data_IF_456438623014
#
_entry.id   IF_456438623014
#
_cell.length_a   1.000
_cell.length_b   1.000
_cell.length_c   1.000
_cell.angle_alpha   90.00
_cell.angle_beta   90.00
_cell.angle_gamma   90.00
#
_symmetry.space_group_name_H-M   'P 1'
#
loop_
_entity.id
_entity.type
_entity.pdbx_description
1 polymer ?
#
# COMPACT_ATOMS: atom_id res chain seq x y z
N UNK A 1 24.74 19.37 22.51
CA UNK A 1 24.31 20.32 21.44
C UNK A 1 24.85 19.40 20.15
N UNK A 2 24.03 18.52 19.81
CA UNK A 2 24.00 18.51 18.67
C UNK A 2 23.36 18.67 17.58
N UNK A 3 23.34 19.87 16.85
CA UNK A 3 22.90 20.90 15.67
C UNK A 3 21.85 19.81 14.88
N UNK A 4 20.83 19.60 14.92
CA UNK A 4 20.03 18.20 14.29
C UNK A 4 19.91 19.80 12.96
N UNK A 5 19.76 19.28 12.17
CA UNK A 5 19.31 20.38 10.81
C UNK A 5 18.45 19.64 10.28
N UNK A 6 16.96 19.91 10.70
CA UNK A 6 15.61 19.29 9.43
C UNK A 6 16.06 19.06 8.40
N UNK A 7 16.42 18.15 7.66
CA UNK A 7 16.39 17.67 6.37
C UNK A 7 14.64 17.80 5.78
N UNK A 8 14.53 19.27 5.22
CA UNK A 8 12.87 19.33 4.32
C UNK A 8 13.06 17.95 2.99
N UNK A 9 11.84 17.43 3.33
CA UNK A 9 11.81 16.26 2.16
C UNK A 9 12.02 17.52 0.89
N UNK A 10 13.01 16.80 0.08
CA UNK A 10 13.13 17.15 -0.97
C UNK A 10 12.42 17.36 -2.46
N UNK A 11 10.73 17.08 -1.48
CA UNK A 11 9.67 17.95 -2.42
C UNK A 11 9.58 19.15 -2.08
N UNK A 12 9.69 19.90 -2.82
CA UNK A 12 9.23 21.41 -2.93
C UNK A 12 7.78 21.56 -3.08
N UNK A 13 7.81 21.37 -1.65
CA UNK A 13 5.95 21.82 -1.47
C UNK A 13 6.24 23.19 -1.76
N UNK A 14 5.73 23.58 -3.00
CA UNK A 14 5.44 24.74 -3.02
C UNK A 14 3.84 25.67 -2.14
N UNK A 15 4.37 26.51 -1.28
CA UNK A 15 3.25 26.55 -0.50
C UNK A 15 2.15 27.46 -1.03
N UNK A 16 2.16 27.46 -2.17
CA UNK A 16 0.81 27.98 -3.54
C UNK A 16 0.80 27.22 -4.51
N UNK A 17 0.41 25.86 -4.15
CA UNK A 17 0.42 25.30 -5.93
C UNK A 17 -1.01 25.88 -6.69
N UNK A 18 -0.71 26.26 -7.43
CA UNK A 18 -2.07 26.84 -8.42
C UNK A 18 -2.86 25.85 -8.79
N UNK A 19 -2.81 24.77 -8.84
CA UNK A 19 -3.39 23.34 -9.24
C UNK A 19 -4.52 23.12 -8.57
N UNK A 20 -6.04 22.94 -8.92
CA UNK A 20 -7.42 22.68 -8.98
C UNK A 20 -7.03 21.40 -8.42
N UNK A 21 -7.31 21.45 -6.74
CA UNK A 21 -7.11 19.71 -6.01
C UNK A 21 -8.62 19.60 -6.05
N UNK A 22 -9.37 18.30 -6.49
CA UNK A 22 -10.70 18.02 -6.48
C UNK A 22 -10.66 16.79 -5.79
N UNK A 23 -11.42 16.91 -4.65
CA UNK A 23 -11.82 15.16 -4.09
C UNK A 23 -13.39 14.65 -4.56
N UNK A 24 -13.49 13.55 -4.56
CA UNK A 24 -14.65 13.26 -5.32
C UNK A 24 -14.87 12.13 -4.00
N UNK A 25 -15.92 12.32 -3.46
CA UNK A 25 -16.24 11.24 -2.17
C UNK A 25 -16.92 9.82 -3.15
N UNK A 26 -16.86 8.80 -3.33
CA UNK A 26 -16.97 7.41 -3.73
C UNK A 26 -18.65 6.94 -2.87
N UNK A 27 -18.67 7.49 -1.74
CA UNK A 27 -19.33 7.17 -0.98
C UNK A 27 -21.01 8.23 -1.40
N UNK A 28 -21.31 9.03 -2.35
CA UNK A 28 -21.89 9.86 -2.95
C UNK A 28 -22.31 9.21 -4.27
N UNK A 29 -21.34 8.62 -5.01
CA UNK A 29 -21.66 8.30 -6.14
C UNK A 29 -22.74 6.39 -6.40
N UNK A 30 -23.80 7.26 -6.66
CA UNK A 30 -24.53 5.93 -7.08
C UNK A 30 -24.26 4.54 -8.16
N UNK A 31 -23.56 3.92 -7.92
CA UNK A 31 -22.96 2.34 -8.66
C UNK A 31 -24.10 2.33 -9.55
N UNK A 32 -24.96 2.28 -9.25
CA UNK A 32 -26.16 1.61 -10.64
C UNK A 32 -25.77 2.10 -11.74
N UNK A 33 -25.36 3.90 -11.79
CA UNK A 33 -25.58 4.77 -13.00
C UNK A 33 -24.00 4.96 -13.09
N UNK A 34 -23.44 4.65 -12.17
CA UNK A 34 -22.05 5.71 -12.55
C UNK A 34 -20.51 4.30 -12.29
N UNK A 35 -19.89 4.53 -12.32
CA UNK A 35 -18.47 3.72 -12.41
C UNK A 35 -17.71 3.91 -11.36
N UNK A 36 -17.50 3.37 -10.24
CA UNK A 36 -16.33 4.14 -9.11
C UNK A 36 -15.30 4.15 -9.62
N UNK A 37 -14.68 3.35 -10.67
CA UNK A 37 -13.13 3.21 -10.84
C UNK A 37 -13.10 4.73 -11.74
N UNK A 38 -14.03 4.75 -12.57
CA UNK A 38 -13.57 6.14 -13.60
C UNK A 38 -14.86 6.99 -13.12
N UNK A 39 -15.16 7.30 -12.32
CA UNK A 39 -16.48 8.26 -12.46
C UNK A 39 -16.67 9.26 -13.29
N UNK A 40 -17.83 10.05 -13.60
CA UNK A 40 -18.20 10.99 -14.28
C UNK A 40 -17.65 12.07 -14.13
N UNK A 41 -16.84 12.40 -13.16
CA UNK A 41 -16.19 13.85 -13.17
C UNK A 41 -15.40 13.67 -13.62
N UNK A 42 -14.55 12.34 -13.01
CA UNK A 42 -12.80 11.88 -13.87
C UNK A 42 -13.19 11.92 -15.26
N UNK A 43 -14.12 11.17 -15.70
CA UNK A 43 -14.18 10.85 -17.08
C UNK A 43 -14.36 12.53 -17.85
N UNK A 44 -15.30 12.99 -17.84
CA UNK A 44 -15.06 14.45 -18.19
C UNK A 44 -13.85 15.03 -18.04
N UNK A 45 -13.36 15.45 -17.10
CA UNK A 45 -11.48 15.64 -16.70
C UNK A 45 -10.79 15.18 -17.82
N UNK A 46 -10.87 13.75 -17.89
CA UNK A 46 -9.80 13.25 -19.00
C UNK A 46 -10.08 13.78 -19.92
N UNK A 47 -11.66 13.98 -20.78
CA UNK A 47 -12.45 14.12 -21.64
C UNK A 47 -12.02 15.37 -22.48
N UNK A 48 -11.54 16.29 -21.42
CA UNK A 48 -11.34 18.04 -21.77
C UNK A 48 -9.87 18.17 -21.88
N UNK A 49 -8.81 16.88 -21.05
CA UNK A 49 -7.45 17.27 -21.47
C UNK A 49 -7.07 16.40 -22.50
N UNK A 50 -7.56 15.47 -23.31
CA UNK A 50 -7.47 14.50 -24.20
C UNK A 50 -7.95 15.31 -25.70
N UNK A 51 -8.95 16.15 -25.60
CA UNK A 51 -9.76 17.17 -26.57
C UNK A 51 -8.43 18.24 -26.50
N UNK A 52 -7.87 18.71 -25.85
CA UNK A 52 -6.58 19.87 -26.05
C UNK A 52 -5.20 18.97 -26.07
N UNK A 53 -5.18 17.65 -26.69
CA UNK A 53 -4.44 16.91 -27.00
C UNK A 53 -3.13 17.25 -25.50
N UNK A 54 -3.38 17.39 -24.55
CA UNK A 54 -2.62 17.12 -23.61
C UNK A 54 -2.33 15.46 -22.78
N UNK A 55 -1.80 15.74 -21.66
CA UNK A 55 -1.47 13.97 -20.88
C UNK A 55 -2.37 14.11 -19.74
N UNK A 56 -2.10 13.00 -19.55
CA UNK A 56 -3.07 12.27 -18.31
C UNK A 56 -2.33 10.98 -17.92
N UNK A 57 -1.95 11.60 -16.33
CA UNK A 57 -1.86 10.56 -15.41
C UNK A 57 -2.81 9.90 -14.34
N UNK A 58 -2.68 8.46 -14.35
CA UNK A 58 -3.93 7.81 -13.61
C UNK A 58 -2.85 7.04 -12.33
N UNK A 59 -3.16 7.04 -11.35
CA UNK A 59 -2.18 6.55 -10.17
C UNK A 59 -3.42 5.49 -9.81
N UNK A 60 -2.60 4.51 -9.28
CA UNK A 60 -3.57 3.80 -8.51
C UNK A 60 -2.47 2.82 -7.70
N UNK A 61 -2.47 2.74 -6.11
CA UNK A 61 -1.78 2.07 -5.38
C UNK A 61 -2.18 0.43 -5.56
N UNK A 62 -1.14 -0.41 -6.00
CA UNK A 62 -0.78 -1.90 -6.04
C UNK A 62 -1.03 -3.17 -4.67
N UNK A 63 -0.34 -1.57 -3.70
CA UNK A 63 -0.25 -2.36 -2.33
C UNK A 63 -1.26 -2.92 -1.52
N UNK A 64 -1.34 -4.17 -1.40
CA UNK A 64 -2.75 -5.24 -0.78
C UNK A 64 -3.40 -6.46 -1.43
N UNK A 65 -3.75 -5.67 -3.01
CA UNK A 65 -4.36 -6.65 -3.81
C UNK A 65 -3.86 -7.17 -4.95
N UNK A 66 -3.43 -8.47 -4.54
CA UNK A 66 -3.37 -9.17 -5.86
C UNK A 66 -4.96 -9.49 -7.01
N UNK A 67 -4.55 -9.14 -8.37
CA UNK A 67 -5.33 -9.94 -8.60
C UNK A 67 -6.46 -11.22 -8.20
N UNK A 68 -7.48 -11.26 -7.53
CA UNK A 68 -7.98 -12.59 -7.28
C UNK A 68 -9.36 -13.18 -7.33
N UNK A 69 -9.64 -13.99 -7.50
CA UNK A 69 -11.05 -14.54 -7.81
C UNK A 69 -12.43 -14.61 -6.63
N UNK A 70 -13.44 -14.02 -7.27
CA UNK A 70 -14.42 -14.66 -6.03
C UNK A 70 -15.32 -15.26 -6.46
N UNK A 71 -16.13 -16.12 -5.80
CA UNK A 71 -17.36 -16.38 -6.35
C UNK A 71 -18.60 -15.81 -6.02
N UNK A 72 -19.80 -15.15 -6.78
CA UNK A 72 -20.64 -14.09 -6.35
C UNK A 72 -21.91 -15.01 -5.60
N UNK A 73 -21.71 -16.24 -5.93
CA UNK A 73 -22.67 -17.04 -5.28
C UNK A 73 -22.50 -17.32 -4.05
N UNK A 74 -21.23 -17.82 -3.46
CA UNK A 74 -21.18 -18.11 -1.51
C UNK A 74 -19.83 -17.19 -1.33
N UNK A 75 -19.60 -15.63 -2.16
CA UNK A 75 -18.62 -14.74 -1.84
C UNK A 75 -16.92 -15.62 -1.44
N UNK A 76 -16.96 -16.83 -1.60
CA UNK A 76 -15.60 -17.26 -1.51
C UNK A 76 -14.37 -16.85 -2.44
N UNK A 77 -13.00 -16.63 -1.58
CA UNK A 77 -12.20 -16.15 -2.45
C UNK A 77 -10.91 -17.31 -2.23
N UNK A 78 -10.48 -17.99 -3.52
CA UNK A 78 -9.69 -18.90 -3.61
C UNK A 78 -8.35 -18.40 -2.36
N UNK A 79 -8.22 -19.25 -1.16
CA UNK A 79 -6.55 -19.16 -1.03
C UNK A 79 -5.76 -20.73 -0.80
N UNK A 80 -4.24 -19.79 -0.66
CA UNK A 80 -3.62 -20.78 -0.61
C UNK A 80 -3.70 -21.29 0.64
N UNK A 81 -3.32 -22.49 0.27
CA UNK A 81 -3.66 -24.15 1.92
C UNK A 81 -2.20 -23.62 2.70
N UNK A 82 -1.53 -23.10 1.97
CA UNK A 82 -0.15 -23.09 2.86
C UNK A 82 0.07 -22.01 3.59
N UNK A 83 -0.25 -20.67 3.00
CA UNK A 83 -0.43 -19.33 3.31
C UNK A 83 -1.64 -18.15 4.01
N UNK A 84 -2.79 -19.71 3.93
CA UNK A 84 -4.15 -18.89 3.92
C UNK A 84 -4.64 -17.50 4.03
N UNK A 85 -3.67 -17.06 2.36
CA UNK A 85 -4.07 -15.96 2.13
C UNK A 85 -4.53 -16.25 0.19
N UNK A 86 -5.37 -15.17 0.16
CA UNK A 86 -5.94 -15.04 -1.16
C UNK A 86 -4.74 -15.18 -2.45
N UNK A 87 -5.18 -16.56 -3.38
CA UNK A 87 -4.30 -16.41 -4.25
C UNK A 87 -4.42 -15.10 -5.47
N UNK A 88 -3.40 -14.95 -6.21
CA UNK A 88 -3.22 -14.33 -7.50
C UNK A 88 -3.68 -14.98 -8.64
N UNK A 89 -4.93 -14.39 -9.39
CA UNK A 89 -5.15 -15.14 -10.61
C UNK A 89 -4.52 -14.20 -11.92
N UNK A 90 -3.93 -15.08 -12.33
CA UNK A 90 -3.03 -14.78 -13.80
C UNK A 90 -3.46 -15.32 -15.02
N UNK A 91 -4.26 -14.12 -15.30
CA UNK A 91 -5.33 -14.50 -16.47
C UNK A 91 -5.16 -15.30 -17.97
N UNK A 92 -3.77 -14.94 -18.40
CA UNK A 92 -3.10 -15.50 -19.64
C UNK A 92 -2.90 -16.47 -19.44
N UNK A 93 -2.21 -16.75 -17.75
CA UNK A 93 -1.61 -18.41 -17.73
C UNK A 93 -2.86 -19.83 -17.29
N UNK A 94 -4.23 -18.99 -17.05
CA UNK A 94 -4.83 -19.56 -16.22
C UNK A 94 -4.83 -20.10 -15.22
N UNK A 95 -4.07 -19.38 -13.71
CA UNK A 95 -3.48 -19.92 -13.25
C UNK A 95 -3.63 -19.11 -11.64
N UNK A 96 -4.11 -19.93 -10.75
CA UNK A 96 -3.56 -19.45 -9.23
C UNK A 96 -2.64 -19.39 -9.08
N UNK A 97 -1.68 -18.36 -8.18
CA UNK A 97 -0.73 -18.14 -7.93
C UNK A 97 -0.63 -17.61 -6.39
N UNK A 98 0.35 -18.10 -5.23
CA UNK A 98 0.59 -17.54 -4.19
C UNK A 98 2.21 -16.93 -4.48
N UNK A 99 2.01 -15.62 -4.14
CA UNK A 99 3.19 -14.84 -4.09
C UNK A 99 4.23 -14.59 -2.90
N UNK A 100 3.58 -15.71 -2.04
CA UNK A 100 4.61 -15.63 -0.64
C UNK A 100 5.10 -17.10 -0.79
N UNK A 101 4.17 -18.06 -1.33
CA UNK A 101 4.93 -19.37 -1.68
C UNK A 101 5.39 -19.53 -2.50
N UNK A 102 5.19 -19.50 -4.07
CA UNK A 102 5.18 -19.59 -5.10
C UNK A 102 4.28 -20.84 -5.41
N UNK A 103 3.15 -21.31 -4.78
CA UNK A 103 2.80 -22.26 -5.17
C UNK A 103 1.79 -22.04 -6.25
N UNK A 104 1.23 -22.88 -6.96
CA UNK A 104 0.35 -22.41 -8.26
C UNK A 104 -0.48 -23.49 -8.57
N UNK A 105 -1.77 -23.33 -9.02
CA UNK A 105 -2.75 -24.50 -9.49
C UNK A 105 -3.71 -23.75 -10.71
N UNK A 106 -3.93 -24.81 -11.58
CA UNK A 106 -4.90 -24.42 -12.85
C UNK A 106 -6.10 -24.02 -12.37
N UNK A 107 -6.72 -22.82 -12.51
CA UNK A 107 -8.38 -22.41 -12.11
C UNK A 107 -9.18 -23.09 -13.65
N UNK A 108 -10.19 -24.21 -12.77
CA UNK A 108 -11.09 -25.09 -13.56
C UNK A 108 -12.41 -24.09 -13.89
N UNK A 109 -12.79 -22.80 -13.43
CA UNK A 109 -13.74 -22.20 -13.73
C UNK A 109 -14.52 -22.34 -13.13
N UNK A 110 -14.50 -23.04 -12.16
CA UNK A 110 -15.54 -23.43 -10.86
C UNK A 110 -14.96 -23.60 -9.31
N UNK A 111 -15.63 -23.00 -8.47
CA UNK A 111 -15.48 -22.61 -6.93
C UNK A 111 -15.31 -24.22 -6.53
N UNK A 112 -14.56 -23.72 -5.50
CA UNK A 112 -13.81 -25.22 -5.05
C UNK A 112 -15.09 -25.26 -3.97
N UNK A 113 -15.72 -24.37 -3.28
CA UNK A 113 -16.78 -24.72 -2.14
C UNK A 113 -17.99 -25.04 -2.75
N UNK A 114 -18.42 -24.11 -3.58
CA UNK A 114 -19.88 -24.55 -4.12
C UNK A 114 -20.01 -24.87 -5.32
N UNK A 115 -19.14 -25.44 -6.20
CA UNK A 115 -18.75 -25.42 -7.52
C UNK A 115 -19.43 -24.61 -8.76
N UNK A 116 -20.15 -23.90 -8.29
CA UNK A 116 -20.79 -22.64 -8.89
C UNK A 116 -19.71 -22.59 -9.85
N UNK A 117 -20.02 -22.10 -11.06
CA UNK A 117 -18.98 -21.27 -12.14
C UNK A 117 -19.24 -19.76 -12.63
N UNK A 118 -20.19 -18.90 -11.73
CA UNK A 118 -20.12 -17.74 -11.03
C UNK A 118 -18.70 -17.40 -10.74
N UNK A 119 -17.80 -17.56 -11.53
CA UNK A 119 -16.47 -16.97 -10.17
C UNK A 119 -16.44 -15.65 -11.22
N UNK A 120 -16.16 -14.53 -10.72
CA UNK A 120 -15.51 -13.42 -11.69
C UNK A 120 -14.08 -12.88 -11.14
N UNK A 121 -13.30 -12.66 -11.96
CA UNK A 121 -11.97 -12.11 -11.63
C UNK A 121 -12.28 -10.70 -11.00
N UNK A 122 -11.66 -10.54 -10.02
CA UNK A 122 -11.53 -9.63 -8.80
C UNK A 122 -9.86 -9.08 -9.43
N UNK A 123 -9.60 -8.26 -10.84
CA UNK A 123 -8.64 -8.29 -11.31
C UNK A 123 -7.70 -6.69 -10.15
N UNK A 124 -6.56 -6.84 -10.55
CA UNK A 124 -5.73 -5.52 -9.75
C UNK A 124 -6.48 -4.53 -10.50
N UNK A 125 -6.66 -3.39 -9.44
CA UNK A 125 -7.92 -2.34 -9.76
C UNK A 125 -7.17 -1.54 -11.67
N UNK A 126 -6.03 -1.58 -11.50
CA UNK A 126 -5.57 -1.23 -12.48
C UNK A 126 -5.85 -1.88 -14.07
N UNK A 127 -5.98 -2.89 -14.41
CA UNK A 127 -6.13 -3.55 -15.51
C UNK A 127 -8.11 -3.61 -15.72
N UNK A 128 -8.88 -3.05 -14.56
CA UNK A 128 -10.01 -2.69 -14.98
C UNK A 128 -10.09 -1.00 -15.25
N UNK A 129 -9.13 -0.41 -14.57
CA UNK A 129 -9.31 1.13 -14.85
C UNK A 129 -9.07 1.07 -16.43
N UNK A 130 -7.68 -0.11 -16.58
CA UNK A 130 -7.02 0.27 -18.17
C UNK A 130 -8.27 -0.45 -19.35
N UNK A 131 -8.89 -1.47 -19.14
CA UNK A 131 -10.01 -2.19 -19.80
C UNK A 131 -11.00 -0.70 -20.51
N UNK A 132 -11.49 -0.04 -19.22
CA UNK A 132 -12.73 0.94 -19.26
C UNK A 132 -12.42 2.42 -19.82
N UNK A 133 -10.74 2.96 -20.19
CA UNK A 133 -10.39 3.93 -20.68
C UNK A 133 -10.14 3.36 -22.17
N UNK A 134 -9.74 2.48 -22.26
CA UNK A 134 -9.53 1.92 -23.68
C UNK A 134 -10.95 1.71 -24.24
N UNK A 135 -12.26 1.05 -23.57
CA UNK A 135 -13.40 1.32 -23.88
C UNK A 135 -13.91 2.87 -24.38
N UNK A 136 -13.18 3.48 -23.22
CA UNK A 136 -14.18 5.07 -23.26
C UNK A 136 -13.20 6.14 -24.56
N UNK A 137 -12.09 5.48 -24.78
CA UNK A 137 -10.60 6.45 -25.12
C UNK A 137 -10.11 5.77 -26.47
N UNK A 138 -10.36 5.16 -27.19
CA UNK A 138 -9.96 4.15 -28.11
C UNK A 138 -9.10 4.65 -29.35
N UNK A 139 -9.49 5.98 -28.86
CA UNK A 139 -8.09 6.60 -30.08
C UNK A 139 -7.05 7.45 -29.57
N UNK A 140 -6.90 7.04 -28.30
CA UNK A 140 -5.68 7.50 -27.35
C UNK A 140 -4.84 6.44 -26.92
N UNK A 141 -4.02 6.35 -27.15
CA UNK A 141 -2.42 5.54 -26.63
C UNK A 141 -2.68 5.35 -25.01
N UNK A 142 -2.81 4.23 -24.44
CA UNK A 142 -2.67 4.25 -23.06
C UNK A 142 -1.62 3.28 -22.80
N UNK A 143 -0.58 4.36 -22.01
CA UNK A 143 0.73 3.36 -21.65
C UNK A 143 0.09 3.00 -19.64
N UNK A 144 1.35 1.72 -19.61
CA UNK A 144 0.93 1.09 -18.17
C UNK A 144 2.29 1.07 -17.91
N UNK A 145 2.56 1.14 -16.49
CA UNK A 145 3.78 1.53 -15.54
C UNK A 145 3.71 0.75 -14.43
N UNK A 146 3.78 -0.71 -14.65
CA UNK A 146 3.26 -1.36 -13.14
C UNK A 146 4.77 -2.62 -12.96
N UNK A 147 4.69 -3.15 -12.20
CA UNK A 147 6.23 -3.54 -11.97
C UNK A 147 5.99 -5.06 -12.63
N UNK A 148 4.93 -5.54 -13.32
CA UNK A 148 5.09 -6.81 -14.04
C UNK A 148 4.88 -6.24 -15.39
N UNK A 149 4.15 -5.39 -15.90
CA UNK A 149 4.94 -5.22 -17.40
C UNK A 149 6.40 -4.73 -17.55
N UNK A 150 7.36 -4.03 -16.42
CA UNK A 150 8.44 -3.86 -17.01
C UNK A 150 9.35 -5.10 -16.76
N UNK A 151 8.65 -5.78 -15.86
CA UNK A 151 9.53 -7.57 -15.68
C UNK A 151 9.41 -8.16 -17.27
N UNK A 152 8.56 -7.84 -18.08
CA UNK A 152 8.03 -9.30 -18.68
C UNK A 152 8.29 -8.59 -20.47
N UNK A 153 7.79 -6.98 -20.91
CA UNK A 153 8.02 -7.09 -22.15
C UNK A 153 8.88 -5.26 -22.31
N UNK A 154 9.20 -4.71 -22.11
CA UNK A 154 9.61 -3.07 -22.30
C UNK A 154 10.44 -2.70 -21.11
N UNK A 155 11.79 -2.26 -21.80
CA UNK A 155 13.13 -1.28 -20.63
C UNK A 155 11.76 -0.39 -19.98
N UNK A 156 11.87 0.31 -18.87
CA UNK A 156 11.04 1.44 -18.05
C UNK A 156 11.05 2.53 -19.20
N UNK A 157 12.32 2.97 -19.44
CA UNK A 157 13.14 4.29 -20.40
C UNK A 157 12.42 4.03 -21.39
N UNK A 158 12.03 3.32 -22.23
CA UNK A 158 11.20 2.83 -23.74
C UNK A 158 10.00 3.09 -23.21
N UNK A 159 9.20 2.99 -22.37
CA UNK A 159 7.76 3.21 -21.91
C UNK A 159 7.86 4.76 -21.63
N UNK A 160 8.50 5.32 -21.07
CA UNK A 160 8.84 7.17 -20.74
C UNK A 160 9.04 7.82 -21.88
N UNK A 161 9.94 7.15 -22.86
CA UNK A 161 10.24 7.92 -24.06
C UNK A 161 9.00 8.34 -25.40
N UNK A 162 8.04 6.74 -24.90
CA UNK A 162 7.46 6.58 -26.37
C UNK A 162 6.09 7.75 -25.32
N UNK A 163 5.59 7.46 -24.01
CA UNK A 163 4.87 8.37 -23.47
C UNK A 163 5.50 10.37 -23.32
N UNK A 164 6.52 10.08 -23.33
CA UNK A 164 7.17 11.50 -23.50
C UNK A 164 6.61 12.41 -24.91
N UNK A 165 6.64 11.33 -26.23
CA UNK A 165 6.45 11.67 -27.64
C UNK A 165 4.81 11.58 -27.51
N UNK A 166 4.13 11.20 -27.13
CA UNK A 166 2.68 10.93 -27.68
C UNK A 166 1.89 11.96 -27.05
N UNK A 167 0.88 12.44 -27.69
CA UNK A 167 0.02 13.27 -27.33
C UNK A 167 -1.31 13.50 -28.01
N UNK A 168 -2.37 13.33 -27.23
CA UNK A 168 -2.80 12.92 -26.25
C UNK A 168 -2.35 11.59 -25.46
N UNK A 169 -2.10 11.39 -24.45
CA UNK A 169 -1.72 10.03 -24.27
C UNK A 169 -2.45 10.07 -22.42
N UNK A 170 -2.33 8.79 -21.85
CA UNK A 170 -2.54 8.33 -20.40
C UNK A 170 -1.66 7.63 -20.14
N UNK A 171 -1.43 7.53 -18.75
CA UNK A 171 -0.59 6.99 -18.39
C UNK A 171 -1.02 6.21 -17.04
N UNK A 172 -1.53 4.76 -16.88
CA UNK A 172 -1.72 4.64 -15.81
C UNK A 172 -0.59 3.70 -15.24
N UNK A 173 -0.33 3.72 -13.85
CA UNK A 173 0.62 3.17 -13.09
C UNK A 173 0.33 3.02 -11.67
N UNK A 174 1.55 3.00 -11.05
CA UNK A 174 1.57 2.43 -9.53
C UNK A 174 2.48 3.28 -9.24
N UNK A 175 3.26 2.90 -7.65
CA UNK A 175 4.33 3.66 -6.84
C UNK A 175 5.77 3.85 -7.59
N UNK A 176 5.76 3.60 -8.71
CA UNK A 176 6.49 3.61 -9.93
C UNK A 176 6.57 4.82 -10.77
N UNK A 177 5.40 5.14 -10.76
CA UNK A 177 4.87 6.84 -11.36
C UNK A 177 5.65 7.86 -10.63
N UNK A 178 6.01 7.46 -9.08
CA UNK A 178 5.72 8.77 -8.50
C UNK A 178 7.53 8.55 -7.47
N UNK A 179 7.67 7.56 -8.42
CA UNK A 179 9.54 7.38 -7.56
C UNK A 179 11.00 7.81 -8.79
N UNK A 180 10.70 7.88 -10.11
CA UNK A 180 11.95 8.15 -11.09
C UNK A 180 12.02 8.52 -11.90
N UNK A 181 10.36 9.02 -11.90
CA UNK A 181 10.44 9.80 -13.78
C UNK A 181 9.78 11.41 -13.47
N UNK A 182 11.08 11.46 -14.31
CA UNK A 182 10.50 12.80 -14.81
C UNK A 182 9.43 13.37 -15.82
N UNK A 183 8.59 13.23 -15.11
CA UNK A 183 7.49 13.49 -15.93
C UNK A 183 6.92 15.45 -16.03
N UNK A 184 6.98 15.93 -16.58
CA UNK A 184 6.76 17.11 -16.31
C UNK A 184 5.67 17.37 -17.52
N UNK A 185 5.36 18.62 -17.23
CA UNK A 185 4.09 19.63 -17.92
C UNK A 185 2.86 18.46 -18.01
N UNK A 186 2.54 17.49 -16.52
CA UNK A 186 0.63 17.35 -17.00
C UNK A 186 0.01 17.72 -16.61
N UNK A 187 -0.82 18.22 -16.83
CA UNK A 187 -2.03 18.92 -16.49
C UNK A 187 -3.25 17.89 -15.77
N UNK A 188 -3.32 16.72 -15.90
CA UNK A 188 -4.24 15.85 -15.20
C UNK A 188 -3.44 14.75 -14.26
N UNK A 189 -3.48 14.83 -12.81
CA UNK A 189 -3.27 13.72 -12.54
C UNK A 189 -4.68 13.43 -11.44
N UNK A 190 -4.72 12.04 -11.65
CA UNK A 190 -5.63 11.61 -10.96
C UNK A 190 -5.33 10.16 -9.86
N UNK A 191 -5.70 10.27 -8.65
CA UNK A 191 -5.11 9.38 -7.39
C UNK A 191 -6.69 8.32 -7.32
N UNK A 192 -6.94 6.89 -8.07
CA UNK A 192 -8.19 6.34 -7.86
C UNK A 192 -7.87 5.30 -6.69
N UNK A 193 -8.81 4.93 -5.70
CA UNK A 193 -8.69 4.16 -4.59
C UNK A 193 -7.86 4.39 -3.75
N UNK A 194 -8.04 5.77 -3.42
CA UNK A 194 -6.76 6.39 -2.37
C UNK A 194 -7.10 5.70 -0.79
N UNK A 195 -8.13 4.97 -0.42
CA UNK A 195 -8.21 4.19 0.89
C UNK A 195 -7.74 3.19 0.80
N UNK A 196 -6.74 2.41 -0.29
CA UNK A 196 -6.05 1.30 -0.43
C UNK A 196 -4.85 1.74 -0.17
N UNK A 197 -4.39 3.13 0.32
CA UNK A 197 -3.11 2.81 1.04
C UNK A 197 -2.82 2.61 2.54
N UNK A 198 -4.13 2.44 2.92
CA UNK A 198 -4.46 2.53 4.39
C UNK A 198 -4.99 0.86 5.45
N UNK A 199 -5.45 0.06 3.92
CA UNK A 199 -5.71 -1.35 4.68
C UNK A 199 -4.63 -2.17 4.91
N UNK A 200 -3.54 -2.23 5.05
CA UNK A 200 -2.63 -2.79 5.77
C UNK A 200 -2.26 -1.84 6.89
N UNK A 201 -2.39 -2.24 8.71
CA UNK A 201 -2.18 -1.40 9.76
C UNK A 201 -0.41 -1.20 9.61
N UNK A 202 -0.33 0.20 9.62
CA UNK A 202 1.12 0.16 9.66
C UNK A 202 0.87 1.72 9.62
N UNK A 203 1.91 2.36 10.94
CA UNK A 203 1.74 3.31 11.45
C UNK A 203 2.43 4.70 10.63
N UNK A 204 3.15 4.26 9.48
CA UNK A 204 4.05 5.18 8.49
C UNK A 204 3.03 5.35 7.37
N UNK A 205 1.56 4.66 7.49
CA UNK A 205 0.53 5.20 6.08
C UNK A 205 0.00 6.48 5.75
N UNK A 206 0.11 7.15 7.18
CA UNK A 206 -0.37 8.62 6.81
C UNK A 206 0.62 9.25 6.11
N UNK A 207 1.94 9.07 6.85
CA UNK A 207 3.28 9.63 5.91
C UNK A 207 3.65 9.46 4.52
N UNK A 208 3.35 8.01 4.30
CA UNK A 208 3.50 7.34 3.26
C UNK A 208 2.61 8.09 1.97
N UNK A 209 1.05 8.39 2.62
CA UNK A 209 0.09 8.67 1.70
C UNK A 209 0.74 9.76 1.00
N UNK A 210 0.57 11.01 2.28
CA UNK A 210 1.29 12.56 1.99
C UNK A 210 2.38 12.40 0.99
N UNK A 211 3.44 11.69 1.42
CA UNK A 211 4.56 12.43 0.33
C UNK A 211 4.41 11.89 -0.83
N UNK A 212 3.52 10.27 -1.11
CA UNK A 212 3.48 9.70 -2.53
C UNK A 212 2.41 11.32 -3.25
N UNK A 213 0.99 11.64 -2.46
CA UNK A 213 0.33 13.08 -3.00
C UNK A 213 1.05 14.11 -3.55
N UNK A 214 2.31 14.45 -2.82
CA UNK A 214 2.93 15.61 -2.79
C UNK A 214 4.09 15.22 -3.98
N UNK A 215 4.41 13.99 -4.24
CA UNK A 215 5.28 13.93 -5.39
C UNK A 215 4.19 13.57 -6.77
N UNK A 216 2.93 13.21 -6.50
CA UNK A 216 2.15 12.84 -7.67
C UNK A 216 1.92 14.30 -8.02
N UNK A 217 1.74 15.49 -7.16
CA UNK A 217 1.55 16.87 -7.09
C UNK A 217 2.53 17.64 -7.72
N UNK A 218 3.74 17.05 -7.44
CA UNK A 218 5.21 17.71 -8.22
C UNK A 218 5.35 17.45 -9.74
N UNK A 219 4.87 16.86 -10.39
CA UNK A 219 4.72 15.80 -11.59
C UNK A 219 3.70 17.00 -12.51
N UNK A 220 2.66 17.48 -12.15
CA UNK A 220 1.43 18.29 -12.45
C UNK A 220 2.12 19.69 -13.01
N UNK A 221 1.83 20.53 -13.88
CA UNK A 221 2.06 21.58 -14.21
C UNK A 221 1.58 22.78 -13.17
N UNK A 222 2.17 23.48 -12.95
CA UNK A 222 2.12 24.62 -11.52
C UNK A 222 1.02 25.96 -12.15
N UNK A 223 -0.10 25.53 -12.40
CA UNK A 223 -0.54 26.08 -13.40
C UNK A 223 -2.90 25.76 -12.55
N UNK A 224 -3.40 26.87 -12.74
CA UNK A 224 -4.92 26.70 -12.47
C UNK A 224 -5.46 26.11 -13.55
N UNK A 225 -5.42 25.97 -14.30
CA UNK A 225 -5.49 24.99 -15.27
C UNK A 225 -5.29 22.81 -15.25
N UNK A 226 -4.33 23.16 -14.56
CA UNK A 226 -4.02 21.81 -13.73
C UNK A 226 -4.99 21.20 -12.80
N UNK A 227 -4.99 19.76 -13.12
CA UNK A 227 -5.80 19.49 -11.79
C UNK A 227 -5.57 18.60 -11.49
N UNK A 228 -5.83 18.22 -9.54
CA UNK A 228 -5.70 16.94 -9.37
C UNK A 228 -6.96 16.30 -8.53
N UNK A 229 -6.79 15.23 -8.98
CA UNK A 229 -8.38 14.60 -8.81
C UNK A 229 -8.06 13.34 -7.78
N UNK A 230 -8.67 13.19 -6.52
CA UNK A 230 -8.79 12.56 -5.77
C UNK A 230 -10.38 11.42 -5.71
N UNK A 231 -10.24 10.49 -5.85
CA UNK A 231 -11.40 9.65 -5.78
C UNK A 231 -11.07 9.01 -4.11
N UNK A 232 -12.00 8.83 -3.54
CA UNK A 232 -12.38 8.57 -1.76
C UNK A 232 -13.40 7.76 -1.26
N UNK A 233 -13.05 6.85 -0.49
CA UNK A 233 -14.26 6.53 0.53
C UNK A 233 -14.17 7.35 1.82
N UNK A 234 -12.92 7.21 2.15
CA UNK A 234 -12.73 8.14 3.36
C UNK A 234 -12.39 9.53 3.24
N UNK A 235 -12.72 10.20 2.51
CA UNK A 235 -12.64 11.82 2.56
C UNK A 235 -12.36 12.97 4.02
N UNK A 236 -12.65 12.45 5.32
CA UNK A 236 -12.07 12.86 6.36
C UNK A 236 -10.47 12.19 7.02
N UNK A 237 -9.95 11.85 5.83
CA UNK A 237 -8.66 11.25 6.22
C UNK A 237 -7.77 12.35 6.46
N UNK A 238 -7.08 12.70 7.72
CA UNK A 238 -5.88 13.34 8.07
C UNK A 238 -4.82 13.56 7.24
N UNK A 239 -4.23 12.87 6.38
CA UNK A 239 -3.31 13.43 5.42
C UNK A 239 -3.64 13.45 4.07
N UNK A 240 -5.09 13.12 3.52
CA UNK A 240 -5.85 14.03 2.60
C UNK A 240 -6.21 15.13 3.02
N UNK A 241 -7.25 15.56 4.11
CA UNK A 241 -7.21 16.83 4.70
C UNK A 241 -6.06 17.94 4.36
N UNK A 242 -4.95 17.37 5.15
CA UNK A 242 -3.98 18.04 5.21
C UNK A 242 -3.00 18.15 3.44
N UNK A 243 -3.20 17.58 2.97
CA UNK A 243 -2.40 17.56 1.40
C UNK A 243 -3.29 18.94 0.32
N UNK A 244 -4.92 18.72 0.69
CA UNK A 244 -5.49 19.62 0.48
C UNK A 244 -5.57 20.93 0.95
N UNK A 245 -5.53 21.14 2.37
CA UNK A 245 -6.04 22.93 2.76
C UNK A 245 -4.00 23.30 3.60
N UNK A 246 -3.45 22.00 3.95
CA UNK A 246 -2.59 22.77 4.79
C UNK A 246 -1.38 22.54 4.51
N UNK A 247 -0.45 21.69 3.83
CA UNK A 247 0.53 21.49 2.97
C UNK A 247 1.52 20.70 3.95
N UNK A 248 2.28 20.43 4.17
CA UNK A 248 4.24 19.62 4.54
C UNK A 248 4.00 20.28 6.17
N UNK A 249 3.09 21.31 6.43
CA UNK A 249 3.89 21.79 8.00
C UNK A 249 2.47 21.33 8.74
N UNK A 250 1.42 21.50 8.31
CA UNK A 250 0.91 21.07 8.89
C UNK A 250 0.26 19.51 9.23
N UNK A 251 0.51 19.08 7.69
CA UNK A 251 0.47 17.46 8.21
C UNK A 251 1.51 16.86 8.82
N UNK A 252 2.93 17.58 9.47
CA UNK A 252 3.63 17.03 10.30
C UNK A 252 3.41 16.99 11.64
N UNK A 253 2.94 18.45 11.71
CA UNK A 253 2.74 19.23 13.05
C UNK A 253 1.73 18.12 13.47
N UNK A 254 0.51 18.29 12.68
CA UNK A 254 -0.78 16.72 13.34
C UNK A 254 0.08 15.28 13.15
N UNK A 255 0.43 14.98 12.36
CA UNK A 255 1.50 13.74 12.67
C UNK A 255 2.35 13.46 13.94
N UNK A 256 3.09 14.48 14.14
CA UNK A 256 4.04 14.20 15.46
C UNK A 256 3.35 14.07 16.48
N UNK A 257 2.34 15.21 16.46
CA UNK A 257 1.31 15.08 18.19
C UNK A 257 0.64 13.43 18.08
N UNK A 258 0.40 13.11 16.63
CA UNK A 258 -0.40 11.97 17.01
C UNK A 258 0.63 10.52 17.59
N UNK A 259 1.93 10.39 17.13
CA UNK A 259 2.98 9.90 17.18
C UNK A 259 3.43 10.23 18.60
N UNK A 260 3.53 11.39 18.87
CA UNK A 260 3.80 11.13 20.86
C UNK A 260 2.65 11.21 21.38
N UNK A 261 1.36 10.73 21.53
CA UNK A 261 0.18 10.48 22.06
C UNK A 261 0.67 9.13 22.03
N UNK A 262 0.90 8.47 20.25
CA UNK A 262 0.82 6.78 20.46
C UNK A 262 2.32 6.56 20.91
N UNK A 263 2.68 6.86 21.14
CA UNK A 263 4.55 6.35 21.69
C UNK A 263 5.27 5.31 20.23
N UNK A 264 4.95 6.22 18.69
CA UNK A 264 5.57 5.82 17.75
C UNK A 264 6.68 6.65 17.13
N UNK A 265 7.83 6.13 16.88
CA UNK A 265 8.98 7.12 16.33
C UNK A 265 8.87 8.38 15.76
N UNK A 266 9.23 9.75 15.79
CA UNK A 266 10.70 9.19 16.47
C UNK A 266 10.35 9.67 17.93
N UNK A 267 9.55 9.25 18.72
CA UNK A 267 9.51 9.81 20.52
C UNK A 267 9.79 8.29 20.91
N UNK A 268 9.91 7.08 20.42
CA UNK A 268 10.07 5.88 21.10
C UNK A 268 10.86 4.91 19.73
N UNK A 269 11.74 4.12 20.07
CA UNK A 269 12.20 2.91 19.36
C UNK A 269 10.69 1.62 19.50
N UNK A 270 10.81 0.56 18.31
CA UNK A 270 10.36 -0.13 18.09
C UNK A 270 10.60 -1.13 18.10
N UNK A 271 10.48 -2.57 18.55
CA UNK A 271 11.38 -3.25 18.65
C UNK A 271 9.72 -4.77 18.42
N UNK A 272 9.46 -5.11 16.85
CA UNK A 272 8.88 -6.23 17.03
C UNK A 272 9.88 -8.02 16.91
N UNK A 273 9.26 -8.05 17.41
CA UNK A 273 9.45 -9.80 18.30
C UNK A 273 8.46 -10.94 17.52
N UNK A 274 8.85 -11.44 15.97
CA UNK A 274 8.38 -12.51 15.27
C UNK A 274 8.74 -13.80 15.92
N UNK A 275 7.84 -14.70 15.87
CA UNK A 275 7.89 -16.16 16.13
C UNK A 275 7.32 -16.61 15.27
N UNK A 276 8.02 -17.59 14.54
CA UNK A 276 7.20 -18.60 13.09
C UNK A 276 7.63 -20.17 13.53
N UNK A 277 6.57 -20.72 13.17
CA UNK A 277 7.53 -22.30 13.09
C UNK A 277 6.09 -23.06 12.50
N UNK A 278 5.82 -23.92 11.85
CA UNK A 278 4.75 -25.35 11.59
C UNK A 278 3.57 -25.65 12.23
N UNK A 279 3.92 -25.56 13.46
CA UNK A 279 2.79 -25.90 14.55
C UNK A 279 2.57 -24.75 15.21
N UNK A 280 1.37 -24.06 15.12
CA UNK A 280 0.52 -22.85 15.81
C UNK A 280 0.83 -22.92 17.22
N UNK A 281 0.29 -23.99 18.21
CA UNK A 281 0.81 -24.12 19.36
C UNK A 281 1.59 -24.06 20.07
N UNK A 282 3.14 -24.03 19.48
CA UNK A 282 4.41 -24.36 19.87
C UNK A 282 4.82 -22.92 19.78
N UNK A 283 4.45 -22.30 18.50
CA UNK A 283 4.91 -21.08 18.31
C UNK A 283 4.28 -19.91 19.49
N UNK A 284 2.68 -20.47 19.61
CA UNK A 284 2.12 -19.22 20.80
C UNK A 284 2.81 -19.11 22.22
N UNK A 285 3.09 -20.57 22.59
CA UNK A 285 3.64 -21.28 23.74
C UNK A 285 5.21 -20.38 23.97
N UNK A 286 5.83 -20.43 22.71
CA UNK A 286 7.30 -19.73 22.69
C UNK A 286 7.13 -17.71 22.54
N UNK A 287 6.26 -17.29 22.32
CA UNK A 287 6.34 -15.68 22.15
C UNK A 287 5.46 -15.39 23.78
N UNK A 288 4.96 -16.37 24.13
CA UNK A 288 4.30 -15.94 25.66
C UNK A 288 5.20 -16.27 26.51
N UNK A 289 5.83 -17.51 26.56
CA UNK A 289 7.19 -17.96 27.05
C UNK A 289 8.08 -16.77 27.32
N UNK A 290 8.45 -16.18 26.28
CA UNK A 290 9.18 -14.69 25.98
C UNK A 290 8.86 -13.39 26.37
N UNK A 291 7.46 -13.27 26.20
CA UNK A 291 6.84 -12.14 27.15
C UNK A 291 6.96 -11.95 28.45
N UNK A 292 6.74 -13.51 29.27
CA UNK A 292 6.88 -13.61 30.74
C UNK A 292 8.49 -13.34 30.73
N UNK A 293 9.48 -14.03 30.33
CA UNK A 293 10.78 -13.73 30.45
C UNK A 293 11.11 -12.07 30.26
N UNK A 294 10.66 -11.31 29.15
CA UNK A 294 10.30 -9.87 29.52
C UNK A 294 10.25 -8.80 30.39
N UNK A 295 8.67 -9.24 30.74
CA UNK A 295 8.46 -8.89 31.73
C UNK A 295 9.07 -8.91 33.22
N UNK A 296 9.32 -10.27 33.44
CA UNK A 296 10.25 -10.90 34.93
C UNK A 296 11.79 -10.26 34.73
N UNK A 297 12.43 -9.76 33.80
CA UNK A 297 13.66 -9.86 34.07
C UNK A 297 14.15 -8.44 33.38
N UNK A 298 13.94 -8.00 32.43
CA UNK A 298 13.73 -6.08 31.86
C UNK A 298 13.30 -5.20 32.48
N UNK A 299 14.31 -4.62 33.40
CA UNK A 299 13.70 -3.53 34.48
C UNK A 299 13.94 -1.93 34.14
N UNK A 300 12.84 -1.51 32.73
CA UNK A 300 13.49 -0.49 32.18
C UNK A 300 11.74 -0.30 31.42
N UNK A 301 11.28 0.80 31.28
CA UNK A 301 9.88 1.74 30.56
C UNK A 301 9.95 1.11 29.28
N UNK A 302 9.09 0.18 29.17
CA UNK A 302 8.66 -0.35 27.61
C UNK A 302 6.94 -0.43 27.75
N UNK A 303 6.32 -0.77 26.68
CA UNK A 303 5.14 -0.65 26.17
C UNK A 303 5.13 -2.13 25.38
N UNK A 304 4.28 -3.07 25.76
CA UNK A 304 4.78 -4.16 24.81
C UNK A 304 2.83 -4.40 24.26
N UNK A 305 2.77 -4.50 23.33
CA UNK A 305 1.80 -4.63 22.20
C UNK A 305 1.54 -5.99 21.89
N UNK A 306 0.40 -7.15 21.97
CA UNK A 306 0.82 -8.96 22.01
C UNK A 306 0.89 -9.22 23.49
N UNK A 307 1.29 -10.57 22.92
CA UNK A 307 1.42 -11.41 21.72
C UNK A 307 0.38 -11.37 20.87
N UNK A 308 -0.04 -11.59 19.49
CA UNK A 308 -0.71 -11.34 18.81
C UNK A 308 -0.32 -12.26 17.09
N UNK A 309 -1.41 -12.57 16.44
CA UNK A 309 -0.58 -13.12 15.19
C UNK A 309 -0.52 -11.97 14.42
N UNK A 310 0.50 -12.46 13.64
CA UNK A 310 1.25 -11.12 12.71
C UNK A 310 -0.11 -11.07 11.53
N UNK A 311 -0.15 -9.98 11.00
CA UNK A 311 -0.88 -9.54 9.70
C UNK A 311 -0.74 -10.62 8.62
N UNK A 312 0.41 -10.85 8.13
CA UNK A 312 0.17 -12.30 7.68
C UNK A 312 0.62 -13.42 8.44
N UNK A 313 -0.73 -13.67 9.20
CA UNK A 313 -0.47 -14.92 10.11
C UNK A 313 -0.11 -15.93 9.60
N UNK A 314 -0.15 -16.44 8.40
CA UNK A 314 0.40 -17.77 7.96
C UNK A 314 1.64 -17.22 6.34
N UNK A 315 2.64 -17.91 6.54
CA UNK A 315 3.49 -18.05 5.19
C UNK A 315 3.98 -19.61 5.02
N UNK A 316 4.16 -19.81 3.98
CA UNK A 316 4.44 -20.94 3.26
C UNK A 316 4.31 -21.82 4.60
N UNK A 317 3.38 -22.51 5.10
CA UNK A 317 2.91 -23.40 6.08
C UNK A 317 3.55 -23.01 8.03
N UNK A 318 4.15 -21.63 7.71
CA UNK A 318 5.06 -21.62 9.09
C UNK A 318 3.77 -20.02 9.53
N UNK A 319 2.95 -20.35 10.88
CA UNK A 319 2.31 -19.92 11.54
C UNK A 319 3.25 -18.53 11.94
N UNK A 320 2.94 -17.56 12.31
CA UNK A 320 3.36 -15.93 12.45
C UNK A 320 2.86 -15.50 13.56
N UNK A 321 3.12 -15.57 15.19
CA UNK A 321 3.13 -14.69 15.87
C UNK A 321 4.03 -13.11 16.08
N UNK A 322 3.68 -12.33 16.50
CA UNK A 322 4.67 -11.12 17.06
C UNK A 322 4.27 -10.23 18.68
N UNK A 323 5.28 -10.03 18.74
CA UNK A 323 5.10 -8.71 20.18
C UNK A 323 5.00 -7.67 19.54
N UNK A 324 4.89 -6.20 20.01
CA UNK A 324 5.39 -5.02 19.41
C UNK A 324 6.15 -4.08 20.37
N UNK A 325 7.34 -4.15 21.08
CA UNK A 325 7.79 -3.15 22.41
C UNK A 325 7.86 -1.74 21.79
N UNK A 326 7.62 -0.75 22.20
CA UNK A 326 7.95 0.69 22.36
C UNK A 326 8.51 0.74 23.60
N UNK A 327 9.73 1.47 23.36
CA UNK A 327 10.56 2.23 24.28
C UNK A 327 11.32 3.49 24.10
N UNK A 328 11.50 4.00 25.31
CA UNK A 328 12.64 4.81 24.62
C UNK A 328 14.33 4.62 25.08
N UNK A 329 14.42 3.19 25.81
CA UNK A 329 15.80 3.04 25.75
C UNK A 329 15.95 1.58 24.81
N UNK A 330 16.22 1.39 23.48
CA UNK A 330 15.65 0.46 22.78
C UNK A 330 17.59 -0.48 22.98
N UNK A 331 18.22 0.18 22.85
CA UNK A 331 19.80 -0.59 23.69
C UNK A 331 19.80 -1.27 24.74
N UNK A 332 19.19 -0.62 25.90
CA UNK A 332 19.12 -1.60 27.31
C UNK A 332 18.03 -2.80 26.72
N UNK A 333 16.72 -2.81 26.29
CA UNK A 333 16.05 -3.47 26.27
C UNK A 333 16.41 -4.92 25.39
N UNK A 334 17.11 -4.23 24.07
CA UNK A 334 18.04 -5.48 23.61
C UNK A 334 19.13 -6.12 24.07
N UNK A 335 19.63 -5.33 24.85
CA UNK A 335 20.54 -6.34 25.96
C UNK A 335 19.98 -6.58 26.90
N UNK A 336 18.78 -6.50 27.25
CA UNK A 336 17.95 -7.53 28.48
C UNK A 336 17.31 -8.79 27.58
N UNK A 337 16.93 -8.66 26.48
CA UNK A 337 16.51 -9.53 25.70
C UNK A 337 17.44 -10.36 24.69
N UNK A 338 18.43 -10.09 24.64
CA UNK A 338 19.76 -10.53 24.03
C UNK A 338 19.91 -11.70 25.32
N UNK A 339 19.60 -10.98 26.84
CA UNK A 339 20.44 -12.43 27.96
C UNK A 339 19.29 -13.45 27.86
N UNK A 340 17.87 -13.09 27.86
CA UNK A 340 16.86 -13.73 27.67
C UNK A 340 16.69 -15.22 26.49
N UNK A 341 17.18 -14.50 25.05
CA UNK A 341 17.76 -15.36 23.91
C UNK A 341 18.42 -16.48 24.47
N UNK A 342 19.53 -16.34 25.06
CA UNK A 342 20.71 -16.50 25.21
C UNK A 342 20.62 -18.18 26.27
N UNK A 343 19.14 -17.87 26.85
CA UNK A 343 18.87 -18.87 27.56
C UNK A 343 17.61 -19.76 27.19
N UNK A 344 17.21 -18.70 25.71
CA UNK A 344 15.90 -19.27 25.96
C UNK A 344 15.49 -20.89 24.95
N UNK A 345 15.11 -21.79 25.43
CA UNK A 345 14.70 -22.42 24.43
C UNK A 345 13.27 -22.81 23.57
N UNK A 346 13.58 -22.11 22.33
CA UNK A 346 12.66 -22.52 21.64
C UNK A 346 12.03 -24.04 21.18
N UNK A 347 11.05 -23.95 21.07
CA UNK A 347 10.48 -25.55 20.31
C UNK A 347 11.14 -25.91 19.20
N UNK A 348 11.32 -27.31 18.88
CA UNK A 348 12.20 -27.81 17.25
C UNK A 348 10.98 -26.76 16.39
N UNK A 349 11.68 -26.47 15.37
CA UNK A 349 11.22 -25.91 14.14
C UNK A 349 10.38 -24.08 13.97
N UNK A 350 10.40 -23.58 15.42
CA UNK A 350 10.17 -22.75 15.83
C UNK A 350 11.38 -21.72 15.43
N UNK A 351 11.20 -20.57 14.65
CA UNK A 351 12.37 -19.45 14.56
C UNK A 351 12.14 -18.22 15.33
N UNK A 352 12.51 -17.39 16.10
CA UNK A 352 12.62 -16.11 16.66
C UNK A 352 13.02 -15.03 15.49
N UNK A 353 12.45 -13.89 15.48
CA UNK A 353 13.14 -12.44 14.16
C UNK A 353 12.42 -11.44 15.40
N UNK A 354 13.97 -11.20 15.19
CA UNK A 354 13.86 -9.48 15.85
C UNK A 354 14.29 -8.58 15.01
N UNK A 355 13.28 -7.68 15.34
CA UNK A 355 13.22 -6.31 14.13
C UNK A 355 13.35 -5.35 14.84
N UNK A 356 14.71 -4.90 14.64
CA UNK A 356 14.76 -3.06 15.44
C UNK A 356 14.60 -2.01 14.78
N UNK A 357 13.39 -1.20 14.75
CA UNK A 357 13.36 0.19 14.18
C UNK A 357 12.87 -0.51 12.82
N UNK A 358 11.98 -1.30 12.70
CA UNK A 358 11.44 -1.72 11.48
C UNK A 358 11.07 -0.45 10.81
N UNK A 359 11.47 -0.40 9.80
CA UNK A 359 10.53 0.32 8.38
C UNK A 359 9.48 0.09 8.14
N UNK A 360 8.96 -1.21 8.27
CA UNK A 360 7.32 -2.16 8.25
C UNK A 360 6.98 -2.57 8.90
N UNK A 361 6.23 -2.70 10.02
CA UNK A 361 5.39 -3.64 10.80
C UNK A 361 4.94 -4.63 9.91
N UNK A 362 4.49 -4.97 9.06
CA UNK A 362 4.45 -6.49 8.98
C UNK A 362 5.15 -7.32 8.21
#
# INVERSE_FOLDING_TARGET
NKNFEIIKPPVSYHAKSLVKKIVIDLKTIDKFKEDINITNTLYKEINEEIKKKNKVVIFMNKRGYSSYLICKNCGIIPRCPDCNIPYSYHKKDNRLICHHCSKSEIFNGFCSYCGSNNIVFQGTGIEKVESKLFQRFAHVTIFRLDSDEVKHKKNLNQILLDFKSENPAILIGTQMVAREIELENIELVAVIDFDSMFYLPDFYNSERAFLLLSQLLSILKNSSKSRFIIQAYNTNNTSLLSFIDGGYDEFYNKELLNRKELLYPPFSSLINIIVSGRIEKSVIHDIEKLEEGINNNIRIDFLMLGPSPAPFYKINRFYRWHMLIKTSSSLRFNMGLANILKRFKRNEGSKIIIDTDPVWIL
#
